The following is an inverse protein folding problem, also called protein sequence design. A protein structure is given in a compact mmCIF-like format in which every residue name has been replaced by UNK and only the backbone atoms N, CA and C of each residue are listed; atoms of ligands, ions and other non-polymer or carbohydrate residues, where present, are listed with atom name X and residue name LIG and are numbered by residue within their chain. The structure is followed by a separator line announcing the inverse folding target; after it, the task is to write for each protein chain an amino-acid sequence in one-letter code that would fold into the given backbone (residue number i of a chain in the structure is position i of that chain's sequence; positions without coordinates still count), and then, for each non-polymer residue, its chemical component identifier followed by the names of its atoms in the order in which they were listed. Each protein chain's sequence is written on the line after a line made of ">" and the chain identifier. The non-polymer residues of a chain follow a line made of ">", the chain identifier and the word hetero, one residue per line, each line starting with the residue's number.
data_IF_869201725511
#
_entry.id   IF_869201725511
#
_cell.length_a   1.000
_cell.length_b   1.000
_cell.length_c   1.000
_cell.angle_alpha   90.00
_cell.angle_beta   90.00
_cell.angle_gamma   90.00
#
_symmetry.space_group_name_H-M   'P 1'
#
loop_
_entity.id
_entity.type
_entity.pdbx_description
1 polymer ?
#
# COMPACT_ATOMS: atom_id res chain seq x y z
N UNK A 1 -17.14 15.62 11.99
CA UNK A 1 -16.30 14.83 13.12
C UNK A 1 -15.11 15.69 12.88
N UNK A 2 -14.41 15.94 14.25
CA UNK A 2 -12.92 16.16 14.44
C UNK A 2 -11.94 15.22 14.39
N UNK A 3 -10.78 15.82 13.42
CA UNK A 3 -10.06 14.89 12.55
C UNK A 3 -9.49 13.60 14.06
N UNK A 4 -9.05 13.89 14.45
CA UNK A 4 -8.42 12.96 15.86
C UNK A 4 -9.83 12.08 15.91
N UNK A 5 -11.11 12.27 16.09
CA UNK A 5 -12.48 11.18 15.93
C UNK A 5 -12.07 10.02 15.05
N UNK A 6 -11.92 10.97 13.94
CA UNK A 6 -12.33 9.66 12.90
C UNK A 6 -10.51 8.93 12.55
N UNK A 7 -9.49 9.48 12.71
CA UNK A 7 -8.41 8.45 13.24
C UNK A 7 -8.27 7.53 14.31
N UNK A 8 -9.09 8.06 15.50
CA UNK A 8 -9.27 7.00 16.26
C UNK A 8 -10.27 6.12 15.93
N UNK A 9 -11.65 6.36 15.64
CA UNK A 9 -12.70 5.30 15.23
C UNK A 9 -12.03 4.56 13.99
N UNK A 10 -11.72 5.10 13.09
CA UNK A 10 -10.18 4.39 11.74
C UNK A 10 -9.80 3.19 12.50
N UNK A 11 -8.91 3.82 13.40
CA UNK A 11 -7.71 2.88 13.79
C UNK A 11 -7.78 1.70 14.34
N UNK A 12 -8.68 1.98 15.59
CA UNK A 12 -9.74 1.11 16.56
C UNK A 12 -10.26 0.04 15.36
N UNK A 13 -10.82 0.52 14.97
CA UNK A 13 -11.84 -0.41 13.96
C UNK A 13 -11.33 -1.34 13.23
N UNK A 14 -9.67 -0.85 12.75
CA UNK A 14 -9.08 -1.75 11.85
C UNK A 14 -8.00 -2.62 12.48
N UNK A 15 -7.90 -2.01 13.90
CA UNK A 15 -6.76 -2.96 14.97
C UNK A 15 -7.40 -3.75 15.12
N UNK A 16 -8.44 -3.53 16.24
CA UNK A 16 -9.63 -4.32 16.44
C UNK A 16 -10.00 -5.67 15.63
N UNK A 17 -10.43 -5.83 14.34
CA UNK A 17 -10.81 -6.21 13.35
C UNK A 17 -9.61 -7.52 12.84
N UNK A 18 -8.50 -6.51 12.43
CA UNK A 18 -7.54 -7.36 12.14
C UNK A 18 -7.18 -8.54 13.21
N UNK A 19 -6.53 -7.53 14.72
CA UNK A 19 -6.26 -8.69 15.85
C UNK A 19 -7.01 -9.76 15.58
N UNK A 20 -8.82 -9.43 16.11
CA UNK A 20 -9.02 -10.34 16.28
C UNK A 20 -9.15 -11.65 15.31
N UNK A 21 -9.64 -11.26 14.08
CA UNK A 21 -9.32 -12.10 13.01
C UNK A 21 -7.79 -13.17 13.11
N UNK A 22 -6.60 -12.81 13.32
CA UNK A 22 -5.51 -12.78 12.93
C UNK A 22 -5.17 -14.05 14.28
N UNK A 23 -5.75 -13.81 15.38
CA UNK A 23 -5.92 -14.31 16.70
C UNK A 23 -6.53 -15.38 16.68
N UNK A 24 -8.06 -15.22 15.30
CA UNK A 24 -8.96 -16.79 15.50
C UNK A 24 -8.19 -17.51 13.63
N UNK A 25 -7.92 -17.01 13.35
CA UNK A 25 -6.35 -17.50 12.41
C UNK A 25 -4.94 -18.73 12.98
N UNK A 26 -4.12 -18.26 14.11
CA UNK A 26 -3.43 -18.70 14.43
C UNK A 26 -3.74 -19.62 15.39
N UNK A 27 -5.23 -19.56 16.17
CA UNK A 27 -5.98 -20.45 16.90
C UNK A 27 -6.42 -21.48 15.77
N UNK A 28 -6.81 -21.59 14.75
CA UNK A 28 -7.28 -22.18 13.85
C UNK A 28 -6.21 -23.25 13.53
N UNK A 29 -5.11 -22.12 12.56
CA UNK A 29 -4.03 -22.97 12.44
C UNK A 29 -3.25 -24.10 13.63
N UNK A 30 -3.37 -23.85 14.65
CA UNK A 30 -2.72 -24.42 15.76
C UNK A 30 -3.53 -25.36 16.12
N UNK A 31 -5.17 -25.48 16.05
CA UNK A 31 -5.59 -26.65 16.21
C UNK A 31 -5.72 -27.52 15.23
N UNK A 32 -5.35 -27.19 13.59
CA UNK A 32 -5.78 -27.69 12.47
C UNK A 32 -4.24 -28.76 12.12
N UNK A 33 -3.16 -28.28 12.67
CA UNK A 33 -1.91 -28.47 12.11
C UNK A 33 -1.70 -28.66 10.95
N UNK A 34 -0.93 -29.70 10.53
CA UNK A 34 -0.94 -30.09 8.75
C UNK A 34 -2.02 -30.39 8.09
N UNK A 35 -3.07 -29.87 8.62
CA UNK A 35 -4.27 -29.93 7.77
C UNK A 35 -4.87 -28.39 7.07
N UNK A 36 -4.03 -27.52 7.95
CA UNK A 36 -4.75 -26.11 7.58
C UNK A 36 -4.25 -25.55 6.37
N UNK A 37 -3.05 -25.50 5.92
CA UNK A 37 -2.35 -24.70 4.18
C UNK A 37 -3.10 -25.32 2.80
N UNK A 38 -3.81 -24.81 2.33
CA UNK A 38 -4.65 -25.32 1.24
C UNK A 38 -5.55 -25.48 1.70
N UNK A 39 -6.28 -25.61 2.84
CA UNK A 39 -8.04 -25.76 3.43
C UNK A 39 -8.44 -24.60 4.94
N UNK A 40 -7.69 -23.27 4.44
CA UNK A 40 -7.71 -22.59 5.41
C UNK A 40 -9.40 -22.19 5.47
N UNK A 41 -10.30 -21.95 4.05
CA UNK A 41 -11.63 -21.79 4.64
C UNK A 41 -12.09 -22.88 4.87
N UNK A 42 -12.42 -24.28 4.23
CA UNK A 42 -13.15 -25.18 4.49
C UNK A 42 -12.69 -25.80 5.88
N UNK A 43 -11.81 -25.66 6.65
CA UNK A 43 -11.39 -26.10 7.72
C UNK A 43 -12.14 -24.76 8.80
N UNK A 44 -11.90 -23.47 8.35
CA UNK A 44 -12.89 -22.55 9.39
C UNK A 44 -14.34 -22.58 9.31
N UNK A 45 -14.76 -22.90 8.12
CA UNK A 45 -16.27 -23.54 7.78
C UNK A 45 -16.59 -24.83 8.55
N UNK A 46 -15.94 -25.80 8.70
CA UNK A 46 -15.91 -27.00 9.10
C UNK A 46 -16.24 -26.93 10.76
N UNK A 47 -15.83 -25.64 11.39
CA UNK A 47 -15.36 -25.62 12.75
C UNK A 47 -17.03 -24.88 13.03
N UNK A 48 -18.45 -24.39 11.82
CA UNK A 48 -19.60 -24.51 12.33
C UNK A 48 -20.05 -25.50 12.72
N UNK A 49 -20.43 -25.84 13.79
CA UNK A 49 -21.23 -27.03 14.53
C UNK A 49 -22.86 -27.33 13.94
N UNK A 50 -23.20 -25.96 13.31
CA UNK A 50 -24.80 -26.83 12.33
C UNK A 50 -24.41 -26.09 10.52
N UNK A 51 -24.99 -26.42 9.66
CA UNK A 51 -25.06 -26.31 7.94
C UNK A 51 -25.13 -25.15 7.78
N UNK A 52 -26.02 -24.46 9.20
CA UNK A 52 -26.49 -22.60 8.98
C UNK A 52 -25.00 -22.15 9.23
N UNK A 53 -24.31 -22.64 10.26
CA UNK A 53 -23.34 -21.25 10.67
C UNK A 53 -22.14 -21.62 9.38
N UNK A 54 -22.05 -23.29 9.14
CA UNK A 54 -21.25 -22.72 7.69
C UNK A 54 -21.12 -22.11 6.64
N UNK A 55 -22.50 -22.54 6.18
CA UNK A 55 -23.16 -21.35 5.00
C UNK A 55 -22.78 -19.97 5.53
N UNK A 56 -23.35 -19.32 6.67
CA UNK A 56 -22.90 -18.28 6.91
C UNK A 56 -21.28 -17.62 6.99
N UNK A 57 -20.56 -18.21 7.40
CA UNK A 57 -19.19 -18.07 7.34
C UNK A 57 -18.85 -18.36 6.06
N UNK A 58 -19.11 -19.24 4.75
CA UNK A 58 -18.32 -19.25 4.16
C UNK A 58 -19.56 -17.96 2.90
N UNK A 59 -20.45 -17.42 2.91
CA UNK A 59 -20.93 -15.94 2.57
C UNK A 59 -20.10 -15.56 3.07
N UNK A 60 -19.66 -15.26 4.24
CA UNK A 60 -18.79 -14.12 4.49
C UNK A 60 -17.58 -13.76 4.24
N UNK A 61 -16.75 -14.96 4.50
CA UNK A 61 -15.46 -15.24 3.37
C UNK A 61 -15.36 -14.44 1.98
N UNK A 62 -16.99 -15.08 1.36
CA UNK A 62 -16.86 -14.96 -0.29
C UNK A 62 -17.02 -13.43 -0.33
N UNK A 63 -18.12 -12.67 0.47
CA UNK A 63 -17.76 -11.41 0.06
C UNK A 63 -17.13 -9.86 0.57
N UNK A 64 -16.17 -10.95 1.90
CA UNK A 64 -14.90 -10.30 2.40
C UNK A 64 -14.22 -10.35 0.74
N UNK A 65 -13.66 -11.69 0.22
CA UNK A 65 -13.01 -11.80 -0.72
C UNK A 65 -13.17 -10.71 -2.25
N UNK A 66 -14.59 -10.76 -2.68
CA UNK A 66 -15.68 -10.00 -3.76
C UNK A 66 -15.04 -8.21 -3.12
N UNK A 67 -15.32 -7.74 -1.78
CA UNK A 67 -14.93 -6.73 -1.82
C UNK A 67 -13.58 -6.39 -1.73
N UNK A 68 -12.41 -7.38 -1.28
CA UNK A 68 -10.94 -6.57 -1.36
C UNK A 68 -10.58 -6.81 -2.83
N UNK A 69 -11.41 -7.70 -4.06
CA UNK A 69 -10.77 -7.63 -5.33
C UNK A 69 -11.53 -6.21 -5.87
N UNK A 70 -12.50 -6.21 -5.57
CA UNK A 70 -13.15 -5.02 -6.12
C UNK A 70 -12.52 -3.81 -5.53
N UNK A 71 -12.02 -3.39 -4.25
CA UNK A 71 -11.08 -2.04 -3.72
C UNK A 71 -9.97 -2.37 -4.75
N UNK A 72 -9.35 -3.55 -5.02
CA UNK A 72 -8.31 -3.81 -6.08
C UNK A 72 -8.67 -2.99 -7.01
N UNK A 73 -9.53 -3.86 -7.29
CA UNK A 73 -9.57 -3.27 -9.19
C UNK A 73 -10.25 -1.63 -8.84
N UNK A 74 -10.48 -1.19 -8.51
CA UNK A 74 -10.76 -0.01 -8.33
C UNK A 74 -9.69 1.32 -8.06
N UNK A 75 -8.56 0.87 -6.87
CA UNK A 75 -7.15 1.38 -7.39
C UNK A 75 -6.36 1.31 -7.85
N UNK A 76 -6.64 0.13 -9.14
CA UNK A 76 -6.14 0.15 -10.35
C UNK A 76 -6.30 1.10 -11.11
N UNK A 77 -7.92 1.16 -11.60
CA UNK A 77 -9.07 1.96 -12.05
C UNK A 77 -8.52 3.72 -11.48
N UNK A 78 -8.76 4.04 -10.21
CA UNK A 78 -8.31 5.17 -10.06
C UNK A 78 -6.79 5.56 -10.73
N UNK A 79 -5.29 5.14 -10.53
CA UNK A 79 -4.40 5.15 -10.69
C UNK A 79 -3.89 5.19 -12.52
N UNK A 80 -4.43 4.29 -12.97
CA UNK A 80 -4.78 4.51 -14.47
C UNK A 80 -5.65 5.50 -15.03
N UNK A 81 -6.45 6.01 -14.45
CA UNK A 81 -7.44 7.19 -14.43
C UNK A 81 -6.21 8.06 -15.10
N UNK A 82 -5.72 8.48 -13.88
CA UNK A 82 -4.76 9.42 -13.19
C UNK A 82 -3.50 9.66 -14.18
N UNK A 83 -3.12 8.53 -14.59
CA UNK A 83 -1.71 8.64 -15.83
C UNK A 83 -2.67 8.66 -17.39
N UNK A 84 -3.94 8.59 -17.56
CA UNK A 84 -4.41 8.85 -18.62
C UNK A 84 -4.44 10.37 -19.15
N UNK A 85 -5.32 10.61 -17.58
CA UNK A 85 -5.72 12.08 -17.50
C UNK A 85 -4.63 13.50 -17.53
N UNK A 86 -3.60 12.93 -16.76
CA UNK A 86 -1.99 13.38 -16.88
C UNK A 86 -1.35 13.40 -17.66
N UNK A 87 -1.86 12.61 -18.93
CA UNK A 87 -0.87 12.23 -20.31
C UNK A 87 -1.78 12.93 -21.35
N UNK A 88 -3.19 13.20 -21.29
CA UNK A 88 -4.10 13.53 -22.47
C UNK A 88 -4.71 15.05 -21.96
N UNK A 89 -4.45 15.63 -21.10
CA UNK A 89 -4.80 16.23 -20.21
C UNK A 89 -6.12 16.55 -20.29
N UNK A 90 -6.88 15.20 -20.10
CA UNK A 90 -8.78 15.25 -20.62
C UNK A 90 -9.22 14.56 -19.42
N UNK A 91 -10.79 15.39 -18.65
CA UNK A 91 -10.44 15.04 -17.29
C UNK A 91 -12.28 14.19 -17.99
N UNK A 92 -12.62 13.74 -18.76
CA UNK A 92 -13.44 12.90 -19.07
C UNK A 92 -13.12 11.19 -20.11
N UNK A 93 -12.78 10.11 -19.00
CA UNK A 93 -12.78 8.60 -19.96
C UNK A 93 -14.35 7.88 -20.37
N UNK A 94 -14.67 7.92 -21.43
CA UNK A 94 -15.73 7.37 -21.57
C UNK A 94 -16.44 6.08 -21.18
N UNK A 95 -17.16 5.58 -20.18
CA UNK A 95 -17.26 4.39 -19.81
C UNK A 95 -17.87 3.43 -20.41
N UNK A 96 -17.07 3.12 -21.96
CA UNK A 96 -17.17 1.89 -22.40
C UNK A 96 -15.09 1.62 -22.22
N UNK A 97 -14.15 2.77 -22.50
CA UNK A 97 -12.93 2.81 -22.31
C UNK A 97 -12.93 2.24 -20.81
N UNK A 98 -13.20 2.89 -19.73
CA UNK A 98 -13.38 2.13 -18.48
C UNK A 98 -13.72 0.86 -18.11
N UNK A 99 -14.35 0.23 -18.84
CA UNK A 99 -15.23 -1.20 -18.47
C UNK A 99 -13.94 -2.41 -19.82
N UNK A 100 -13.68 -1.60 -20.67
CA UNK A 100 -12.16 -2.59 -21.46
C UNK A 100 -11.28 -2.90 -20.79
N UNK A 101 -10.54 -1.66 -20.23
CA UNK A 101 -9.73 -1.36 -19.53
C UNK A 101 -9.22 -2.66 -18.11
N UNK A 102 -10.88 -2.08 -17.53
CA UNK A 102 -10.39 -3.46 -16.22
C UNK A 102 -10.77 -4.81 -16.55
N UNK A 103 -11.41 -4.92 -17.93
CA UNK A 103 -11.46 -6.69 -18.42
C UNK A 103 -9.77 -6.83 -18.82
N UNK A 104 -9.61 -6.29 -19.62
CA UNK A 104 -7.98 -6.38 -19.78
C UNK A 104 -6.87 -6.20 -18.66
N UNK A 105 -6.99 -5.68 -17.76
CA UNK A 105 -6.35 -5.70 -16.32
C UNK A 105 -6.66 -6.62 -15.61
N UNK A 106 -7.95 -7.15 -15.49
CA UNK A 106 -8.12 -8.66 -14.78
C UNK A 106 -7.63 -9.86 -15.30
N UNK A 107 -7.69 -9.93 -17.02
CA UNK A 107 -7.36 -11.11 -17.53
C UNK A 107 -5.91 -10.93 -17.65
N UNK A 108 -5.18 -9.93 -17.70
CA UNK A 108 -3.32 -9.81 -17.80
C UNK A 108 -2.96 -10.68 -16.51
N UNK A 109 -3.92 -10.09 -15.34
CA UNK A 109 -3.45 -10.42 -13.83
C UNK A 109 -3.99 -12.12 -13.98
N UNK A 110 -5.02 -12.54 -14.64
CA UNK A 110 -5.40 -14.08 -14.12
C UNK A 110 -4.54 -14.77 -15.19
N UNK A 111 -3.95 -14.59 -15.97
CA UNK A 111 -2.98 -15.38 -17.17
C UNK A 111 -2.03 -15.09 -16.24
N UNK A 112 -1.18 -14.09 -15.87
CA UNK A 112 -0.14 -13.97 -14.98
C UNK A 112 0.14 -14.93 -13.86
N UNK A 113 -0.71 -15.01 -12.88
CA UNK A 113 -1.58 -15.96 -12.16
C UNK A 113 -1.39 -17.39 -12.31
N UNK A 114 -2.10 -17.76 -13.67
CA UNK A 114 -2.02 -19.09 -13.87
C UNK A 114 -0.32 -19.87 -14.47
N UNK A 115 0.09 -18.78 -15.15
CA UNK A 115 1.57 -18.98 -15.43
C UNK A 115 2.75 -19.37 -13.90
N UNK A 116 2.49 -18.73 -12.97
CA UNK A 116 3.31 -18.72 -11.77
C UNK A 116 3.14 -20.14 -11.05
N UNK A 117 2.50 -20.71 -11.17
CA UNK A 117 2.18 -22.32 -10.64
C UNK A 117 3.26 -23.07 -10.87
N UNK A 118 4.17 -23.72 -9.99
CA UNK A 118 3.80 -23.81 -8.67
C UNK A 118 4.20 -22.78 -7.35
N UNK A 119 4.96 -21.97 -7.46
CA UNK A 119 5.56 -21.10 -6.81
C UNK A 119 5.45 -19.35 -6.63
N UNK A 120 4.19 -19.35 -7.35
CA UNK A 120 3.74 -18.19 -7.58
C UNK A 120 3.37 -16.94 -5.84
N UNK A 121 2.89 -17.93 -5.19
CA UNK A 121 2.72 -16.97 -3.70
C UNK A 121 4.53 -16.81 -3.09
N UNK A 122 5.24 -17.55 -3.30
CA UNK A 122 6.73 -17.23 -3.01
C UNK A 122 7.50 -16.07 -3.49
N UNK A 123 7.17 -16.33 -4.79
CA UNK A 123 7.52 -15.26 -5.68
C UNK A 123 6.93 -13.87 -5.45
N UNK A 124 5.74 -14.21 -5.14
CA UNK A 124 4.66 -12.94 -4.71
C UNK A 124 5.13 -11.99 -3.57
N UNK A 125 5.58 -13.12 -2.89
CA UNK A 125 5.88 -12.39 -1.52
C UNK A 125 7.13 -11.53 -1.42
N UNK A 126 8.03 -12.58 -2.14
CA UNK A 126 9.21 -11.95 -2.37
C UNK A 126 9.31 -10.61 -3.37
N UNK A 127 7.85 -10.27 -4.42
CA UNK A 127 8.21 -9.29 -4.49
C UNK A 127 7.18 -7.78 -4.28
N UNK A 128 6.12 -8.55 -2.94
CA UNK A 128 5.76 -7.34 -2.41
C UNK A 128 6.85 -7.07 -1.51
N UNK A 129 7.92 -7.79 -0.89
CA UNK A 129 9.38 -7.21 -0.08
C UNK A 129 9.91 -6.37 -0.78
N UNK A 130 9.93 -6.55 -2.10
CA UNK A 130 10.60 -5.85 -2.77
C UNK A 130 10.11 -4.33 -2.83
N UNK A 131 9.22 -4.33 -2.90
CA UNK A 131 7.83 -3.57 -3.61
C UNK A 131 7.93 -2.61 -2.23
N UNK A 132 7.45 -3.11 -1.33
CA UNK A 132 7.84 -2.47 0.27
C UNK A 132 8.95 -2.01 0.38
N UNK A 133 10.27 -1.82 0.22
CA UNK A 133 11.42 -1.15 0.29
C UNK A 133 11.61 -0.04 0.01
N UNK A 134 10.77 -0.06 -1.16
CA UNK A 134 10.49 1.51 -2.35
C UNK A 134 9.53 2.15 -1.68
N UNK A 135 8.58 1.59 -1.10
CA UNK A 135 7.08 2.10 -0.71
C UNK A 135 7.57 2.26 0.88
N UNK A 136 8.42 2.39 1.51
CA UNK A 136 8.35 2.86 3.26
C UNK A 136 8.95 4.14 2.85
N UNK A 137 10.43 4.35 1.71
CA UNK A 137 11.04 5.97 2.10
C UNK A 137 9.77 7.01 1.11
N UNK A 138 9.31 6.51 0.11
CA UNK A 138 8.49 6.99 -0.59
C UNK A 138 7.09 8.01 0.35
N UNK A 139 6.70 6.72 1.27
CA UNK A 139 5.55 7.33 2.04
C UNK A 139 6.10 8.16 3.45
N UNK A 140 7.34 8.11 4.04
CA UNK A 140 7.95 8.65 4.82
C UNK A 140 8.36 10.31 4.18
N UNK A 141 8.18 10.37 2.99
CA UNK A 141 8.88 11.42 2.18
C UNK A 141 7.75 12.06 2.58
N UNK A 142 6.13 11.44 1.81
CA UNK A 142 4.89 12.03 1.40
C UNK A 142 4.28 12.31 2.59
N UNK A 143 4.51 11.64 4.06
CA UNK A 143 3.66 12.23 5.06
C UNK A 143 4.66 13.18 5.86
N UNK A 144 5.72 13.53 5.74
CA UNK A 144 6.01 14.44 6.13
C UNK A 144 6.51 15.97 5.05
N UNK A 145 6.22 15.78 4.09
CA UNK A 145 5.73 16.53 3.30
C UNK A 145 4.59 17.24 3.72
N UNK A 146 3.41 16.63 3.70
CA UNK A 146 2.27 16.73 3.61
C UNK A 146 1.82 17.30 5.36
N UNK A 147 2.23 16.51 6.59
CA UNK A 147 1.74 16.79 7.63
C UNK A 147 2.63 18.10 8.07
N UNK A 148 3.73 17.77 8.01
CA UNK A 148 4.87 18.67 8.85
C UNK A 148 5.64 20.17 7.85
N UNK A 149 5.47 19.67 7.20
CA UNK A 149 6.44 20.83 5.78
C UNK A 149 4.88 21.56 5.34
N UNK A 150 4.13 20.99 4.80
CA UNK A 150 3.14 21.89 4.12
C UNK A 150 1.41 21.82 4.83
N UNK A 151 1.71 21.25 6.23
CA UNK A 151 0.56 21.41 7.73
C UNK A 151 -0.68 21.40 6.78
N UNK A 152 -0.99 20.17 6.04
CA UNK A 152 -2.19 19.82 5.27
C UNK A 152 -2.64 21.33 3.89
N UNK A 153 -1.81 22.19 4.06
CA UNK A 153 -2.28 23.37 2.64
C UNK A 153 -1.68 22.79 1.60
N UNK A 154 -2.93 22.61 0.32
CA UNK A 154 -2.27 22.54 -0.76
C UNK A 154 -3.10 22.56 -1.59
N UNK A 155 -2.65 23.06 -2.88
CA UNK A 155 -3.25 23.69 -4.37
C UNK A 155 -3.35 22.32 -5.43
N UNK A 156 -4.49 21.87 -4.97
CA UNK A 156 -5.22 21.44 -5.97
C UNK A 156 -5.19 22.07 -7.42
N UNK A 157 -5.66 22.70 -7.80
CA UNK A 157 -5.48 23.32 -9.18
C UNK A 157 -3.75 23.03 -10.18
N UNK A 158 -2.80 23.10 -9.23
CA UNK A 158 -1.95 23.46 -8.98
C UNK A 158 -1.44 21.69 -9.35
N UNK A 159 -1.61 20.74 -9.00
CA UNK A 159 -1.31 19.25 -9.23
C UNK A 159 -1.43 18.99 -10.53
N UNK A 160 -2.46 19.71 -10.93
CA UNK A 160 -2.56 18.68 -12.61
C UNK A 160 -1.77 19.96 -13.87
N UNK A 161 -1.10 20.90 -13.70
CA UNK A 161 -0.18 21.64 -14.02
C UNK A 161 0.94 21.73 -13.66
N UNK A 162 1.86 21.09 -14.32
CA UNK A 162 3.08 21.19 -14.27
C UNK A 162 3.96 22.26 -14.76
N UNK A 163 3.60 23.59 -15.16
CA UNK A 163 3.82 24.57 -15.14
C UNK A 163 3.66 25.51 -13.93
N UNK A 164 2.74 24.91 -12.83
CA UNK A 164 2.65 25.89 -11.73
C UNK A 164 3.55 25.55 -11.10
N UNK A 165 3.47 25.94 -9.95
CA UNK A 165 3.86 25.95 -8.43
C UNK A 165 4.67 24.46 -8.07
N UNK A 166 4.44 23.27 -8.66
CA UNK A 166 4.60 22.08 -8.28
C UNK A 166 6.03 21.57 -9.05
N UNK A 167 6.02 22.48 -10.29
CA UNK A 167 6.95 21.74 -11.37
C UNK A 167 6.69 20.33 -12.06
N UNK A 168 7.86 20.12 -12.80
CA UNK A 168 7.66 19.03 -13.38
C UNK A 168 8.65 17.78 -12.71
N UNK A 169 9.89 17.78 -11.74
CA UNK A 169 10.29 17.35 -11.17
C UNK A 169 10.91 17.92 -9.87
N UNK A 170 10.62 17.30 -9.01
CA UNK A 170 11.15 17.86 -7.16
C UNK A 170 12.79 17.03 -7.12
N UNK A 171 13.61 17.28 -7.91
CA UNK A 171 15.24 16.65 -8.08
C UNK A 171 15.47 16.79 -6.15
N UNK A 172 15.15 17.29 -5.59
CA UNK A 172 15.62 17.45 -4.08
C UNK A 172 14.84 16.34 -3.89
N UNK A 173 13.42 16.07 -3.79
CA UNK A 173 12.45 15.19 -3.04
C UNK A 173 12.92 13.67 -3.81
N UNK A 174 13.35 13.71 -4.97
CA UNK A 174 13.77 12.02 -5.85
C UNK A 174 15.60 11.85 -5.29
N UNK A 175 16.20 13.25 -4.60
CA UNK A 175 17.25 12.81 -4.12
C UNK A 175 17.63 12.26 -2.74
N UNK A 176 16.56 12.59 -1.94
CA UNK A 176 15.72 12.00 -0.46
C UNK A 176 15.53 11.17 -0.85
N UNK A 177 14.24 10.59 -1.80
CA UNK A 177 14.26 9.13 -2.35
C UNK A 177 15.08 8.52 -2.41
N UNK A 178 16.40 8.23 -3.49
CA UNK A 178 17.38 7.26 -3.59
C UNK A 178 17.86 7.33 -2.28
N UNK A 179 18.40 8.09 -2.02
CA UNK A 179 19.02 8.04 -0.31
C UNK A 179 18.41 7.55 0.42
N UNK A 180 17.00 7.29 0.82
CA UNK A 180 16.17 7.11 1.52
C UNK A 180 16.36 4.72 1.51
N UNK A 181 16.32 5.21 0.01
CA UNK A 181 16.72 3.46 -0.64
C UNK A 181 17.69 3.03 -0.14
N UNK A 182 18.70 3.96 -0.19
CA UNK A 182 20.49 3.14 0.08
C UNK A 182 20.44 3.20 1.38
N UNK A 183 20.23 3.81 2.41
CA UNK A 183 19.54 3.46 3.80
C UNK A 183 19.27 2.71 3.98
N UNK A 184 18.67 2.05 3.89
CA UNK A 184 17.71 1.14 4.17
C UNK A 184 18.00 -0.28 3.70
N UNK A 185 18.83 -0.46 2.78
CA UNK A 185 19.51 -1.45 1.56
C UNK A 185 20.43 -2.31 2.85
N UNK A 186 21.24 -1.80 3.87
CA UNK A 186 22.12 -2.21 4.71
C UNK A 186 21.53 -3.04 5.69
N UNK A 187 20.08 -3.02 5.79
CA UNK A 187 19.39 -3.33 6.80
C UNK A 187 18.40 -4.48 6.84
N UNK A 188 18.18 -4.41 5.24
CA UNK A 188 16.78 -5.42 4.47
C UNK A 188 17.38 -6.77 4.90
N UNK A 189 16.33 -7.29 5.65
CA UNK A 189 16.81 -8.78 5.43
C UNK A 189 15.12 -10.12 5.47
N UNK A 190 15.75 -9.94 3.86
CA UNK A 190 14.70 -11.04 2.86
C UNK A 190 15.26 -11.84 2.33
N UNK A 191 14.62 -12.78 1.65
CA UNK A 191 14.71 -14.14 0.85
C UNK A 191 15.32 -13.62 -0.49
N UNK A 192 15.39 -12.62 -0.88
CA UNK A 192 15.69 -11.84 -1.79
C UNK A 192 17.18 -11.20 -2.11
N UNK A 193 17.44 -10.58 -0.55
CA UNK A 193 18.41 -9.27 -0.14
C UNK A 193 18.61 -9.90 1.32
N UNK A 194 19.72 -9.60 1.50
CA UNK A 194 20.67 -9.91 2.62
C UNK A 194 21.40 -8.93 2.89
N UNK A 195 21.21 -7.72 3.86
CA UNK A 195 22.01 -6.55 3.71
C UNK A 195 23.28 -6.81 4.73
N UNK A 196 24.21 -5.66 4.67
CA UNK A 196 25.55 -6.57 5.16
C UNK A 196 25.63 -5.96 7.07
N UNK A 197 24.14 -5.08 8.11
CA UNK A 197 23.90 -4.71 8.92
C UNK A 197 22.96 -5.56 9.33
N UNK A 198 22.61 -6.60 8.66
CA UNK A 198 21.61 -7.66 9.36
C UNK A 198 21.21 -7.94 10.99
N UNK A 199 23.01 -9.10 10.87
CA UNK A 199 23.09 -9.62 11.90
C UNK A 199 23.41 -8.36 13.20
N UNK A 200 23.43 -7.47 13.16
CA UNK A 200 23.17 -6.62 14.61
C UNK A 200 21.52 -6.86 15.33
N UNK A 201 20.97 -7.01 14.16
CA UNK A 201 19.54 -7.53 14.62
C UNK A 201 19.18 -8.76 14.63
N UNK A 202 20.01 -9.72 14.81
CA UNK A 202 19.77 -11.33 14.90
C UNK A 202 18.95 -12.05 13.87
N UNK A 203 18.97 -11.07 12.65
CA UNK A 203 18.24 -11.61 11.00
C UNK A 203 16.84 -11.03 11.33
N UNK A 204 16.80 -10.09 12.14
CA UNK A 204 15.14 -9.58 11.92
C UNK A 204 15.46 -8.37 10.89
N UNK A 205 14.44 -8.17 9.92
CA UNK A 205 13.99 -7.08 9.23
C UNK A 205 13.68 -5.71 10.07
N UNK A 206 14.62 -5.03 10.38
CA UNK A 206 14.41 -3.49 10.71
C UNK A 206 14.32 -2.68 9.62
N UNK A 207 14.75 -3.06 8.42
CA UNK A 207 14.89 -2.20 7.90
C UNK A 207 13.77 -1.02 7.16
N UNK A 208 12.86 -1.14 7.73
CA UNK A 208 11.64 -0.26 7.20
C UNK A 208 11.25 0.62 8.53
N UNK A 209 12.00 0.38 9.37
CA UNK A 209 11.23 1.42 10.60
C UNK A 209 12.83 2.88 10.53
N UNK A 210 14.21 1.89 10.58
CA UNK A 210 15.50 2.95 10.10
C UNK A 210 15.27 3.65 9.06
N UNK A 211 14.79 3.33 7.52
CA UNK A 211 14.49 3.71 6.29
C UNK A 211 13.38 4.89 6.32
N UNK A 212 12.65 4.40 7.27
CA UNK A 212 11.52 5.35 7.09
C UNK A 212 11.51 6.88 8.35
N UNK A 213 12.33 6.23 9.76
CA UNK A 213 12.98 7.57 10.39
C UNK A 213 14.06 8.36 9.63
N UNK A 214 14.94 7.35 9.23
CA UNK A 214 16.58 8.27 8.81
C UNK A 214 15.65 9.11 7.13
N UNK A 215 15.40 8.43 6.15
CA UNK A 215 14.39 9.36 5.31
C UNK A 215 13.41 10.49 5.65
N UNK A 216 12.54 10.27 6.54
CA UNK A 216 11.83 11.60 6.98
C UNK A 216 12.40 12.71 7.32
N UNK A 217 13.80 12.03 8.27
CA UNK A 217 14.24 13.06 9.43
C UNK A 217 15.28 13.70 8.02
N UNK A 218 16.03 13.48 7.16
CA UNK A 218 16.68 13.61 6.23
C UNK A 218 15.88 14.88 5.04
N UNK A 219 14.74 14.35 4.88
CA UNK A 219 13.72 15.30 4.29
C UNK A 219 13.51 16.76 4.93
N UNK A 220 13.12 16.31 6.24
CA UNK A 220 12.96 17.32 6.84
C UNK A 220 13.59 18.28 7.08
N UNK A 221 14.77 17.25 7.40
CA UNK A 221 16.24 18.58 7.88
C UNK A 221 16.94 19.34 6.47
N UNK A 222 16.86 18.77 5.38
CA UNK A 222 17.41 19.24 4.25
C UNK A 222 15.99 20.32 3.48
N UNK A 223 15.47 20.34 4.53
CA UNK A 223 14.23 21.16 3.73
C UNK A 223 14.73 22.19 3.06
N UNK A 224 15.92 23.24 3.42
CA UNK A 224 16.07 24.16 3.21
C UNK A 224 17.29 24.28 1.63
N UNK A 225 16.71 23.35 0.74
CA UNK A 225 17.70 22.64 -0.55
C UNK A 225 16.45 22.38 -1.24
N UNK A 226 14.99 22.48 -1.16
CA UNK A 226 13.26 22.69 -1.68
C UNK A 226 13.09 24.05 -2.12
N UNK A 227 12.91 24.14 -3.04
CA UNK A 227 13.24 25.19 -4.15
C UNK A 227 11.30 25.86 -4.16
N UNK A 228 10.51 25.02 -3.58
CA UNK A 228 9.12 24.69 -3.87
C UNK A 228 8.75 26.20 -2.71
N UNK A 229 7.91 27.52 -3.37
CA UNK A 229 6.99 28.38 -1.97
C UNK A 229 6.02 27.31 -1.67
N UNK A 230 5.68 27.11 -0.21
CA UNK A 230 4.27 26.40 -0.09
C UNK A 230 3.13 27.47 0.27
N UNK A 231 1.76 26.79 -0.11
CA UNK A 231 0.80 27.45 -0.23
C UNK A 231 0.52 28.13 1.07
N UNK A 232 -0.23 29.13 2.12
CA UNK A 232 -0.43 29.67 3.14
C UNK A 232 -1.86 28.66 3.48
N UNK A 233 -2.98 28.68 2.59
CA UNK A 233 -3.98 27.55 2.52
C UNK A 233 -4.10 26.96 1.62
N UNK A 234 -5.17 26.41 1.56
CA UNK A 234 -5.73 24.91 0.51
C UNK A 234 -6.22 25.37 -0.31
N UNK A 235 -5.70 25.31 -1.49
CA UNK A 235 -6.64 26.02 -3.30
C UNK A 235 -7.30 25.03 -3.24
N UNK A 236 -8.80 25.57 -3.21
CA UNK A 236 -9.53 24.66 -3.96
C UNK A 236 -9.98 25.01 -5.72
N UNK A 237 -10.36 23.59 -6.14
CA UNK A 237 -10.89 23.91 -7.68
C UNK A 237 -12.34 24.75 -7.29
N UNK A 238 -11.73 26.22 -8.44
CA UNK A 238 -13.22 26.88 -8.15
C UNK A 238 -14.47 26.69 -9.35
#
# INVERSE_FOLDING_TARGET
>A
MSGAKTFFCVFSGTVLGTQASMTLGVLTAAIAGSAFPGHEVSFIVGLGKSQVMAMVIYFAICFGKITFTTLNAYGSFMSLSTIVSGFRRQTSLSQRSRLIFVVLMVSISCIIALLSEPAFLKNFTHFLLFLLAFFVPWSAISLTDYYLISAGAVDIPALSDPKKRYGYWNIYAITIYVVGVLIQLPFIENPLFHGSLTWIFAGNDVSWIIGWFATGLLYYSLRRFDRRVLPAQTILPG
#
